data_IF_735410623066
#
_entry.id   IF_735410623066
#
_cell.length_a   1.000
_cell.length_b   1.000
_cell.length_c   1.000
_cell.angle_alpha   90.00
_cell.angle_beta   90.00
_cell.angle_gamma   90.00
#
_symmetry.space_group_name_H-M   'P 1'
#
loop_
_entity.id
_entity.type
_entity.pdbx_description
1 polymer ?
#
# COMPACT_ATOMS: atom_id res chain seq x y z
N UNK A 1 -86.77 38.08 8.64
CA UNK A 1 -86.08 37.06 8.32
C UNK A 1 -84.82 37.33 9.35
N UNK A 2 -84.55 36.71 10.35
CA UNK A 2 -83.76 36.34 11.29
C UNK A 2 -83.47 35.39 11.99
N UNK A 3 -83.34 34.38 10.85
CA UNK A 3 -82.69 33.28 10.86
C UNK A 3 -81.32 32.78 10.62
N UNK A 4 -80.84 33.61 9.98
CA UNK A 4 -79.46 33.00 9.45
C UNK A 4 -78.35 33.63 10.23
N UNK A 5 -78.12 34.67 10.86
CA UNK A 5 -77.20 35.49 12.37
C UNK A 5 -76.36 35.01 13.14
N UNK A 6 -77.38 33.61 13.83
CA UNK A 6 -76.82 32.88 14.69
C UNK A 6 -76.34 31.70 14.63
N UNK A 7 -76.59 31.19 13.48
CA UNK A 7 -76.07 29.91 13.34
C UNK A 7 -74.79 30.39 12.44
N UNK A 8 -74.12 31.40 11.81
CA UNK A 8 -73.29 31.64 11.09
C UNK A 8 -72.22 32.06 12.44
N UNK A 9 -72.23 32.48 13.44
CA UNK A 9 -71.49 32.26 14.52
C UNK A 9 -70.81 30.92 14.83
N UNK A 10 -72.00 30.03 15.38
CA UNK A 10 -72.00 28.84 15.58
C UNK A 10 -71.05 28.29 14.83
N UNK A 11 -71.21 28.14 13.67
CA UNK A 11 -70.56 27.47 12.20
C UNK A 11 -68.80 28.30 12.76
N UNK A 12 -69.12 29.20 12.98
CA UNK A 12 -67.89 29.83 13.10
C UNK A 12 -66.82 29.40 13.86
N UNK A 13 -67.50 29.42 15.27
CA UNK A 13 -66.95 28.47 16.14
C UNK A 13 -66.25 27.65 16.37
N UNK A 14 -66.92 26.21 15.65
CA UNK A 14 -66.74 25.20 15.11
C UNK A 14 -65.46 25.00 14.33
N UNK A 15 -65.28 25.69 13.49
CA UNK A 15 -64.68 26.15 12.54
C UNK A 15 -63.17 26.07 12.97
N UNK A 16 -63.16 27.25 13.86
CA UNK A 16 -62.41 27.30 14.17
C UNK A 16 -61.51 26.29 15.25
N UNK A 17 -62.48 25.86 15.93
CA UNK A 17 -62.19 25.08 17.12
C UNK A 17 -61.56 23.39 16.57
N UNK A 18 -62.10 23.05 15.24
CA UNK A 18 -61.33 22.11 14.22
C UNK A 18 -59.94 22.19 13.73
N UNK A 19 -59.77 23.73 13.55
CA UNK A 19 -58.85 24.09 12.83
C UNK A 19 -57.36 24.15 13.95
N UNK A 20 -57.87 24.86 14.93
CA UNK A 20 -56.79 24.84 16.37
C UNK A 20 -56.67 23.19 16.95
N UNK A 21 -57.95 22.19 16.72
CA UNK A 21 -57.12 20.94 17.10
C UNK A 21 -56.34 20.19 16.14
N UNK A 22 -56.89 20.47 14.88
CA UNK A 22 -55.91 20.14 13.69
C UNK A 22 -54.77 20.19 13.80
N UNK A 23 -54.42 21.95 14.16
CA UNK A 23 -53.47 22.22 13.91
C UNK A 23 -52.74 22.01 15.50
N UNK A 24 -53.49 22.03 16.50
CA UNK A 24 -52.26 20.96 17.94
C UNK A 24 -52.23 19.75 17.58
N UNK A 25 -52.83 18.77 16.58
CA UNK A 25 -52.55 17.26 15.95
C UNK A 25 -51.55 17.41 15.10
N UNK A 26 -51.58 17.94 14.13
CA UNK A 26 -50.64 18.02 13.39
C UNK A 26 -49.14 18.44 13.75
N UNK A 27 -49.25 20.09 15.02
CA UNK A 27 -48.00 20.07 15.47
C UNK A 27 -47.51 19.19 16.66
N UNK A 28 -48.05 18.34 17.19
CA UNK A 28 -48.10 17.36 18.22
C UNK A 28 -47.31 15.91 17.60
N UNK A 29 -47.84 15.57 16.22
CA UNK A 29 -47.30 14.18 15.38
C UNK A 29 -45.95 14.83 15.12
N UNK A 30 -45.61 16.51 14.68
CA UNK A 30 -43.99 16.88 14.34
C UNK A 30 -42.87 16.59 15.05
N UNK A 31 -43.75 16.98 16.70
CA UNK A 31 -42.55 16.72 17.99
C UNK A 31 -42.17 15.61 18.19
N UNK A 32 -43.68 14.38 18.07
CA UNK A 32 -43.13 13.28 18.64
C UNK A 32 -42.36 12.54 17.32
N UNK A 33 -42.19 12.62 16.29
CA UNK A 33 -41.84 12.38 14.86
C UNK A 33 -39.89 12.72 15.72
N UNK A 34 -39.44 14.22 15.60
CA UNK A 34 -38.52 14.79 15.71
C UNK A 34 -37.80 13.98 17.44
N UNK A 35 -38.81 13.80 17.77
CA UNK A 35 -38.00 13.07 19.36
C UNK A 35 -37.31 11.56 19.08
N UNK A 36 -38.31 10.92 17.93
CA UNK A 36 -37.82 9.00 17.80
C UNK A 36 -36.60 9.48 16.88
N UNK A 37 -36.34 10.14 16.07
CA UNK A 37 -34.84 10.51 15.61
C UNK A 37 -33.48 10.61 16.07
N UNK A 38 -34.11 11.14 17.44
CA UNK A 38 -32.70 11.46 17.61
C UNK A 38 -32.36 10.55 19.23
N UNK A 39 -33.00 9.69 19.54
CA UNK A 39 -32.66 8.35 20.57
C UNK A 39 -32.30 7.32 20.25
N UNK A 40 -32.28 7.42 18.46
CA UNK A 40 -31.75 6.10 17.90
C UNK A 40 -30.32 6.29 17.35
N UNK A 41 -29.79 7.51 16.66
CA UNK A 41 -28.17 7.41 16.15
C UNK A 41 -27.44 6.36 17.65
N UNK A 42 -27.19 4.92 16.54
CA UNK A 42 -26.02 4.27 17.20
C UNK A 42 -24.82 5.88 17.90
N UNK A 43 -23.79 5.25 18.98
CA UNK A 43 -22.72 6.51 18.99
C UNK A 43 -22.05 6.42 17.79
N UNK A 44 -21.28 7.39 17.21
CA UNK A 44 -20.52 7.18 16.15
C UNK A 44 -19.24 6.46 16.49
N UNK A 45 -18.68 5.40 15.48
CA UNK A 45 -17.73 4.64 15.78
C UNK A 45 -16.81 5.43 16.05
N UNK A 46 -15.75 4.47 17.32
CA UNK A 46 -14.78 5.05 17.79
C UNK A 46 -13.81 5.42 16.70
N UNK A 47 -12.74 6.30 16.56
CA UNK A 47 -12.21 6.99 15.47
C UNK A 47 -11.07 5.98 15.25
N UNK A 48 -10.30 5.62 14.05
CA UNK A 48 -9.42 4.46 14.48
C UNK A 48 -8.10 5.02 14.98
N UNK A 49 -7.43 4.34 15.49
CA UNK A 49 -6.56 4.60 16.02
C UNK A 49 -4.76 5.36 15.13
N UNK A 50 -4.04 5.50 15.46
CA UNK A 50 -2.97 6.02 14.49
C UNK A 50 -2.62 4.58 14.08
N UNK A 51 -2.28 3.53 14.93
CA UNK A 51 -1.88 2.02 14.91
C UNK A 51 -2.62 1.82 13.96
N UNK A 52 -4.20 1.41 14.20
CA UNK A 52 -5.05 0.80 13.02
C UNK A 52 -4.90 1.74 11.62
N UNK A 53 -4.57 2.79 11.68
CA UNK A 53 -4.52 3.87 10.32
C UNK A 53 -2.94 3.09 9.85
N UNK A 54 -1.93 3.10 10.32
CA UNK A 54 -0.70 2.63 10.01
C UNK A 54 -0.94 0.83 9.98
N UNK A 55 -2.06 0.21 9.96
CA UNK A 55 -1.36 -1.09 9.85
C UNK A 55 -2.52 -1.46 8.34
N UNK A 56 -3.47 -0.02 8.17
CA UNK A 56 -4.59 -0.33 6.77
C UNK A 56 -4.05 1.00 5.63
N UNK A 57 -3.06 1.65 6.26
CA UNK A 57 -2.72 2.16 4.95
C UNK A 57 -0.91 3.16 5.08
N UNK A 58 -0.54 3.12 3.97
CA UNK A 58 0.36 3.83 4.09
C UNK A 58 0.04 4.92 2.74
N UNK A 59 0.73 6.61 3.37
CA UNK A 59 0.99 7.51 3.01
C UNK A 59 2.38 7.51 2.13
N UNK A 60 2.73 7.84 1.24
CA UNK A 60 4.01 8.23 0.45
C UNK A 60 4.22 9.75 -0.05
N UNK A 61 4.80 10.13 0.40
CA UNK A 61 4.88 11.26 -0.12
C UNK A 61 5.85 11.38 -1.46
N UNK A 62 5.72 12.29 -2.89
CA UNK A 62 6.18 12.03 -4.16
C UNK A 62 7.06 13.34 -4.22
N UNK A 63 8.43 13.43 -4.22
CA UNK A 63 9.03 14.59 -4.27
C UNK A 63 9.60 14.63 -5.69
N UNK A 64 9.95 15.82 -5.74
CA UNK A 64 10.45 16.58 -7.83
C UNK A 64 11.52 15.69 -8.06
N UNK A 65 11.92 14.69 -9.13
CA UNK A 65 12.83 14.32 -9.34
C UNK A 65 13.01 14.82 -10.74
N UNK A 66 14.71 14.67 -10.84
CA UNK A 66 14.98 15.29 -12.91
C UNK A 66 14.55 16.85 -12.73
N UNK A 67 14.70 17.73 -11.93
CA UNK A 67 14.02 19.08 -11.88
C UNK A 67 12.55 19.12 -12.57
N UNK A 68 11.27 18.03 -12.49
CA UNK A 68 9.97 18.20 -13.36
C UNK A 68 9.43 19.24 -12.45
N UNK A 69 9.58 19.30 -11.37
CA UNK A 69 8.87 20.58 -10.67
C UNK A 69 7.48 19.64 -10.24
N UNK A 70 7.45 18.47 -10.46
CA UNK A 70 6.48 17.88 -10.19
C UNK A 70 6.11 16.91 -8.49
N UNK A 71 5.04 16.90 -8.09
CA UNK A 71 4.78 16.80 -6.56
C UNK A 71 4.07 16.32 -6.02
N UNK A 72 3.52 15.11 -5.23
CA UNK A 72 2.62 14.70 -5.07
C UNK A 72 2.65 13.47 -3.92
N UNK A 73 1.05 12.42 -3.74
CA UNK A 73 0.72 11.54 -2.80
C UNK A 73 0.65 10.54 -3.89
N UNK A 74 1.13 9.27 -2.67
CA UNK A 74 0.78 7.98 -3.38
C UNK A 74 0.13 7.28 -1.88
N UNK A 75 -1.39 7.02 -1.75
CA UNK A 75 -1.57 5.93 -0.71
C UNK A 75 -1.93 5.13 -1.21
N UNK A 76 -1.42 3.82 -0.21
CA UNK A 76 -1.30 2.34 -0.61
C UNK A 76 -2.10 2.12 0.85
N UNK A 77 -3.49 1.40 0.67
CA UNK A 77 -4.73 0.72 1.41
C UNK A 77 -4.74 -0.42 0.93
N UNK A 78 -5.08 -1.16 2.54
CA UNK A 78 -5.36 -2.60 2.47
C UNK A 78 -6.83 -2.69 2.24
N UNK A 79 -6.98 -3.83 1.08
CA UNK A 79 -8.14 -4.07 0.40
C UNK A 79 -8.79 -5.31 1.40
N UNK A 80 -9.99 -5.78 1.00
CA UNK A 80 -10.25 -7.43 1.41
C UNK A 80 -9.99 -8.39 0.10
N UNK A 81 -9.50 -8.12 -1.12
CA UNK A 81 -8.61 -8.60 -1.93
C UNK A 81 -7.42 -8.18 -2.44
N UNK A 82 -6.34 -7.78 -1.05
CA UNK A 82 -5.15 -7.27 -1.46
C UNK A 82 -4.92 -5.95 -1.43
N UNK A 83 -4.28 -5.21 -2.40
CA UNK A 83 -4.46 -3.79 -1.90
C UNK A 83 -5.02 -2.98 -2.93
N UNK A 84 -5.15 -1.39 -2.64
CA UNK A 84 -5.22 -0.28 -3.44
C UNK A 84 -4.06 0.64 -3.63
N UNK A 85 -3.99 1.17 -4.40
CA UNK A 85 -2.44 2.33 -4.78
C UNK A 85 -3.25 3.64 -5.36
N UNK A 86 -3.55 4.92 -4.80
CA UNK A 86 -3.81 5.76 -5.87
C UNK A 86 -2.85 6.79 -5.31
N UNK A 87 -2.49 7.54 -6.70
CA UNK A 87 -1.61 8.65 -6.47
C UNK A 87 -2.76 9.97 -7.27
N UNK A 88 -1.68 10.84 -6.42
CA UNK A 88 -1.89 12.22 -6.94
C UNK A 88 -1.27 13.11 -7.29
N UNK A 89 -0.74 14.05 -7.88
CA UNK A 89 0.62 14.41 -8.48
C UNK A 89 -0.15 15.81 -8.99
N UNK A 90 0.95 16.99 -8.84
CA UNK A 90 0.58 17.95 -9.57
C UNK A 90 2.59 18.75 -9.78
N UNK A 91 2.12 19.86 -10.51
CA UNK A 91 1.06 20.06 -11.70
C UNK A 91 0.35 19.51 -12.04
N UNK A 92 -1.00 18.84 -12.54
CA UNK A 92 -1.67 18.39 -13.26
C UNK A 92 -1.27 18.94 -14.70
N UNK A 93 -1.36 17.26 -15.67
CA UNK A 93 -1.08 17.29 -16.93
C UNK A 93 -2.03 16.40 -17.67
N UNK A 94 -1.60 16.90 -19.38
CA UNK A 94 -2.92 15.79 -19.65
C UNK A 94 -1.78 14.61 -20.51
N UNK A 95 -0.85 14.76 -20.20
CA UNK A 95 0.34 13.75 -20.25
C UNK A 95 -0.18 12.66 -20.02
N UNK A 96 -0.30 11.71 -19.98
CA UNK A 96 -0.61 10.42 -19.33
C UNK A 96 0.65 9.29 -19.37
N UNK A 97 1.23 9.41 -18.18
CA UNK A 97 2.46 9.04 -17.26
C UNK A 97 2.47 7.92 -16.69
N UNK A 98 3.38 6.86 -16.97
CA UNK A 98 3.80 5.41 -16.50
C UNK A 98 3.93 5.64 -14.64
N UNK A 99 3.39 4.82 -13.88
CA UNK A 99 3.66 4.66 -12.28
C UNK A 99 3.99 3.13 -12.07
N UNK A 100 4.42 3.35 -11.70
CA UNK A 100 5.65 1.63 -10.77
C UNK A 100 5.69 2.05 -8.89
N UNK A 101 5.92 0.28 -8.88
CA UNK A 101 6.53 0.71 -7.71
C UNK A 101 7.75 0.02 -8.18
N UNK A 102 8.76 0.55 -7.81
CA UNK A 102 10.18 0.01 -8.01
C UNK A 102 10.97 -0.59 -6.35
N UNK A 103 11.68 -1.11 -6.47
CA UNK A 103 12.39 -1.66 -5.60
C UNK A 103 13.50 -0.23 -5.44
N UNK A 104 14.00 -0.56 -4.29
CA UNK A 104 15.29 0.43 -3.65
C UNK A 104 14.65 1.74 -3.52
N UNK A 105 15.94 2.97 -3.53
CA UNK A 105 15.37 4.23 -3.28
C UNK A 105 15.05 4.99 -4.28
N UNK A 106 14.82 6.44 -3.98
CA UNK A 106 14.61 7.51 -5.02
C UNK A 106 16.16 7.77 -5.81
N UNK A 107 17.08 7.85 -4.98
CA UNK A 107 18.30 7.64 -5.35
C UNK A 107 18.88 7.03 -5.94
N UNK A 108 18.85 5.22 -5.66
CA UNK A 108 18.58 4.07 -6.94
C UNK A 108 17.66 3.44 -7.08
N UNK A 109 16.77 4.24 -8.32
CA UNK A 109 15.39 2.92 -8.31
C UNK A 109 16.16 1.93 -9.36
N UNK A 110 15.60 0.97 -8.28
CA UNK A 110 15.97 -0.44 -8.78
C UNK A 110 14.66 -0.73 -10.04
N UNK A 111 14.41 -2.16 -10.34
CA UNK A 111 13.23 -2.61 -11.38
C UNK A 111 12.14 -2.93 -11.03
N UNK A 112 11.03 -3.08 -11.65
CA UNK A 112 9.94 -2.70 -11.44
C UNK A 112 9.05 -3.82 -10.90
N UNK A 113 8.64 -3.64 -9.55
CA UNK A 113 8.39 -4.60 -8.78
C UNK A 113 6.71 -4.68 -9.44
N UNK A 114 5.79 -4.05 -9.15
CA UNK A 114 4.44 -3.73 -9.29
C UNK A 114 4.02 -2.67 -10.60
N UNK A 115 3.20 -3.29 -12.19
CA UNK A 115 3.02 -1.89 -12.72
C UNK A 115 1.85 -1.51 -12.12
N UNK A 116 1.41 0.12 -12.28
CA UNK A 116 0.84 0.76 -12.01
C UNK A 116 0.13 1.24 -13.27
N UNK A 117 -1.26 1.83 -12.88
CA UNK A 117 -2.32 2.22 -13.58
C UNK A 117 -1.77 3.69 -14.25
N UNK A 118 -1.42 3.88 -15.12
CA UNK A 118 -1.27 5.38 -15.72
C UNK A 118 -2.10 6.65 -14.78
N UNK A 119 -0.95 7.51 -14.67
CA UNK A 119 -1.37 8.91 -13.77
C UNK A 119 -2.00 9.95 -15.27
N UNK A 120 -2.82 9.19 -15.07
CA UNK A 120 -4.36 10.42 -15.92
C UNK A 120 -4.80 11.98 -15.53
N UNK A 121 -4.59 13.06 -15.89
CA UNK A 121 -5.17 14.58 -15.64
C UNK A 121 -4.45 14.23 -13.96
N UNK A 122 -3.35 14.12 -13.45
CA UNK A 122 -3.12 13.86 -11.79
C UNK A 122 -3.21 13.29 -11.40
N UNK A 123 -4.34 12.03 -11.67
CA UNK A 123 -4.62 10.70 -10.49
C UNK A 123 -4.50 9.64 -11.41
N UNK A 124 -4.29 8.68 -10.38
CA UNK A 124 -4.02 7.06 -10.75
C UNK A 124 -4.51 6.58 -9.77
N UNK A 125 -5.85 5.48 -10.18
CA UNK A 125 -5.82 4.02 -9.03
C UNK A 125 -5.33 2.61 -9.76
N UNK A 126 -4.85 1.82 -8.72
CA UNK A 126 -4.77 0.78 -9.31
C UNK A 126 -4.84 -0.32 -8.05
N UNK A 127 -5.55 -1.32 -8.37
CA UNK A 127 -5.99 -2.95 -7.56
C UNK A 127 -5.24 -3.90 -7.51
N UNK A 128 -3.94 -3.94 -7.09
CA UNK A 128 -3.25 -5.27 -6.98
C UNK A 128 -3.65 -6.20 -6.42
N UNK A 129 -3.88 -7.49 -6.59
CA UNK A 129 -3.80 -8.74 -6.00
C UNK A 129 -2.44 -9.50 -5.22
N UNK A 130 -2.21 -8.44 -4.48
CA UNK A 130 -0.77 -8.65 -3.35
C UNK A 130 -1.05 -8.40 -2.08
N UNK A 131 -0.26 -8.46 -0.89
CA UNK A 131 -0.47 -8.04 0.86
C UNK A 131 0.22 -6.74 0.70
N UNK A 132 -0.78 -6.19 1.58
CA UNK A 132 -0.04 -5.10 2.47
C UNK A 132 1.20 -4.75 2.73
N UNK A 133 1.68 -5.92 3.43
CA UNK A 133 3.02 -6.51 4.03
C UNK A 133 4.32 -6.54 2.87
N UNK A 134 3.81 -6.96 1.65
CA UNK A 134 4.81 -7.60 0.74
C UNK A 134 5.25 -6.47 0.08
N UNK A 135 4.17 -5.11 -0.25
CA UNK A 135 4.86 -3.78 -0.23
C UNK A 135 5.18 -2.94 0.30
N UNK A 136 5.00 -2.94 1.89
CA UNK A 136 5.32 -1.88 2.61
C UNK A 136 6.36 -2.22 3.60
N UNK A 137 7.26 -3.86 3.67
CA UNK A 137 7.75 -4.22 4.65
C UNK A 137 8.78 -4.88 3.96
N UNK A 138 9.89 -4.85 4.59
CA UNK A 138 11.10 -6.10 4.54
C UNK A 138 12.14 -5.34 3.72
N UNK A 139 11.61 -4.31 2.97
CA UNK A 139 12.98 -3.83 1.74
C UNK A 139 12.12 -2.31 1.59
N UNK A 140 12.92 -1.43 1.24
CA UNK A 140 13.13 -0.29 0.51
C UNK A 140 12.29 -0.15 -0.92
N UNK A 141 11.44 0.25 -1.06
CA UNK A 141 10.28 0.11 -2.07
C UNK A 141 10.40 1.60 -2.50
N UNK A 142 10.16 2.28 -3.93
CA UNK A 142 9.44 3.50 -4.39
C UNK A 142 8.46 3.37 -4.57
N UNK A 143 7.23 4.52 -4.86
CA UNK A 143 6.41 4.87 -6.05
C UNK A 143 7.24 5.68 -6.40
N UNK A 144 7.22 5.53 -8.05
CA UNK A 144 7.44 6.44 -9.36
C UNK A 144 6.56 6.90 -10.16
N UNK A 145 6.59 7.84 -10.88
CA UNK A 145 5.64 8.71 -11.84
C UNK A 145 6.81 9.48 -12.83
N UNK A 146 6.70 8.82 -14.06
CA UNK A 146 7.66 8.92 -14.98
C UNK A 146 7.41 10.12 -16.32
N UNK A 147 8.05 10.53 -16.64
CA UNK A 147 7.78 11.25 -17.75
C UNK A 147 6.97 11.26 -19.23
N UNK A 148 6.70 10.35 -19.65
CA UNK A 148 5.74 9.44 -20.45
C UNK A 148 5.20 8.23 -20.33
N UNK A 149 4.21 7.76 -21.06
CA UNK A 149 3.35 6.76 -21.51
C UNK A 149 3.82 5.64 -21.53
N UNK A 150 5.80 5.37 -22.21
CA UNK A 150 6.46 4.36 -22.44
C UNK A 150 7.59 4.16 -22.22
N UNK A 151 8.22 3.04 -22.06
CA UNK A 151 9.12 2.63 -21.51
C UNK A 151 10.63 2.84 -22.60
N UNK A 152 11.51 3.34 -22.84
CA UNK A 152 11.98 4.04 -21.42
C UNK A 152 11.89 5.12 -20.89
N UNK A 153 11.24 5.33 -19.82
CA UNK A 153 11.32 6.73 -19.95
C UNK A 153 11.38 7.13 -17.88
N UNK A 154 12.42 8.08 -17.98
CA UNK A 154 12.67 8.91 -16.65
C UNK A 154 11.57 9.43 -15.87
N UNK A 155 11.94 9.10 -14.74
CA UNK A 155 11.16 9.50 -13.11
C UNK A 155 10.95 11.15 -13.15
N UNK A 156 9.98 11.23 -13.04
CA UNK A 156 9.76 12.87 -12.51
C UNK A 156 9.55 12.86 -10.84
N UNK A 157 8.71 12.56 -10.57
CA UNK A 157 8.38 12.25 -8.93
C UNK A 157 8.46 11.23 -8.60
N UNK A 158 9.26 10.72 -6.92
CA UNK A 158 9.30 9.60 -6.54
C UNK A 158 9.57 9.92 -5.06
N UNK A 159 8.61 8.55 -3.97
CA UNK A 159 8.75 8.99 -2.73
C UNK A 159 9.04 7.38 -2.25
N UNK A 160 10.11 7.41 -1.33
CA UNK A 160 10.00 6.16 -0.21
C UNK A 160 9.05 5.86 0.21
N UNK A 161 8.50 4.60 0.10
CA UNK A 161 7.38 3.98 0.98
C UNK A 161 8.13 4.02 2.32
N UNK A 162 7.22 4.03 3.34
CA UNK A 162 7.99 4.42 4.63
C UNK A 162 7.70 2.91 4.92
N UNK A 163 8.98 1.89 5.46
CA UNK A 163 8.46 0.67 6.38
C UNK A 163 8.46 0.91 7.32
N UNK A 164 7.23 -0.35 7.53
CA UNK A 164 7.27 -0.50 9.59
C UNK A 164 8.27 -0.63 10.10
N UNK A 165 9.14 0.54 10.77
CA UNK A 165 9.97 0.34 11.07
C UNK A 165 9.19 -0.96 12.65
N UNK A 166 9.79 -2.13 12.85
CA UNK A 166 9.29 -2.71 13.59
C UNK A 166 9.15 -1.87 15.36
N UNK A 167 7.83 -2.27 16.02
CA UNK A 167 7.87 -1.17 17.16
C UNK A 167 9.38 -1.35 17.86
N UNK A 168 9.63 0.23 17.76
CA UNK A 168 10.54 0.62 18.73
C UNK A 168 9.74 -0.02 20.49
N UNK A 169 10.48 -1.01 21.01
CA UNK A 169 10.08 -1.61 22.18
C UNK A 169 10.72 -0.02 22.64
N UNK A 170 9.78 1.19 23.12
CA UNK A 170 10.17 1.76 24.54
C UNK A 170 10.17 1.07 25.47
N UNK A 171 11.61 0.87 25.94
CA UNK A 171 11.49 0.38 27.19
C UNK A 171 11.46 0.87 28.39
N UNK A 172 10.59 1.04 28.90
CA UNK A 172 10.51 1.98 30.23
C UNK A 172 11.41 2.11 30.85
N UNK A 173 12.36 3.24 30.86
CA UNK A 173 12.81 3.86 31.87
C UNK A 173 13.46 4.93 31.18
N UNK A 174 12.84 5.94 31.63
CA UNK A 174 12.69 7.65 31.99
C UNK A 174 14.53 8.03 32.38
N UNK A 175 15.22 8.38 31.20
CA UNK A 175 16.24 9.44 31.26
C UNK A 175 16.23 10.15 29.93
N UNK A 176 15.86 11.35 30.33
CA UNK A 176 16.24 12.21 29.34
C UNK A 176 17.78 12.55 28.52
N UNK A 177 17.62 11.98 27.59
CA UNK A 177 18.43 12.21 26.69
C UNK A 177 18.07 13.00 25.66
N UNK A 178 19.67 14.10 25.85
CA UNK A 178 19.99 15.04 25.30
C UNK A 178 19.79 15.20 23.38
N UNK A 179 19.13 16.22 22.91
CA UNK A 179 19.23 16.16 21.31
C UNK A 179 21.06 15.16 20.86
N UNK A 180 20.61 14.32 20.10
CA UNK A 180 22.27 14.35 19.52
C UNK A 180 22.46 14.71 18.85
N UNK A 181 23.96 15.44 19.43
CA UNK A 181 24.78 16.62 17.79
C UNK A 181 25.87 15.46 17.36
N UNK A 182 25.41 15.80 15.77
CA UNK A 182 25.59 15.43 14.61
C UNK A 182 26.97 14.17 14.91
N UNK A 183 26.63 13.39 14.16
CA UNK A 183 27.04 13.08 12.71
C UNK A 183 26.33 12.32 11.74
N UNK A 184 26.36 12.90 10.86
CA UNK A 184 25.43 12.58 9.10
C UNK A 184 26.30 10.93 8.99
N UNK A 185 25.51 10.17 9.66
CA UNK A 185 26.14 8.74 8.79
C UNK A 185 25.23 8.42 7.80
N UNK A 186 25.57 9.04 6.88
CA UNK A 186 25.45 8.79 5.33
C UNK A 186 25.62 7.27 5.10
N UNK A 187 24.46 6.96 5.04
CA UNK A 187 24.24 5.30 4.55
C UNK A 187 24.27 5.34 3.44
N UNK A 188 25.74 4.90 2.86
CA UNK A 188 25.88 4.89 1.69
C UNK A 188 25.23 3.81 0.89
N UNK A 189 24.25 3.89 -0.18
CA UNK A 189 23.75 3.37 -0.66
C UNK A 189 24.25 2.05 -1.62
N UNK A 190 24.03 1.28 -0.51
CA UNK A 190 24.96 -0.18 -1.45
C UNK A 190 24.38 -0.75 -2.85
N UNK A 191 25.14 -1.05 -3.56
CA UNK A 191 25.16 -1.33 -5.23
C UNK A 191 23.54 -2.46 -5.27
N UNK A 192 23.10 -2.40 -5.73
CA UNK A 192 22.09 -3.70 -5.75
C UNK A 192 22.94 -4.71 -6.74
N UNK A 193 23.14 -5.94 -5.89
CA UNK A 193 23.48 -7.34 -6.96
C UNK A 193 22.91 -8.14 -7.53
N UNK A 194 22.40 -8.12 -8.62
CA UNK A 194 21.38 -8.70 -9.45
C UNK A 194 22.36 -10.18 -9.68
N UNK A 195 21.42 -11.26 -9.47
CA UNK A 195 21.97 -12.40 -9.54
C UNK A 195 20.57 -12.82 -10.70
N UNK A 196 21.73 -13.54 -11.92
CA UNK A 196 20.34 -14.43 -12.69
C UNK A 196 20.49 -15.85 -12.29
N UNK A 197 19.51 -16.23 -12.08
CA UNK A 197 19.16 -17.81 -11.94
C UNK A 197 18.59 -18.59 -12.96
N UNK A 198 18.53 -19.32 -13.42
CA UNK A 198 17.53 -20.55 -13.76
C UNK A 198 17.28 -21.84 -13.80
N UNK A 199 16.12 -22.43 -13.42
CA UNK A 199 15.20 -23.17 -13.13
C UNK A 199 15.08 -24.42 -14.36
N UNK A 200 15.34 -25.45 -14.47
CA UNK A 200 14.82 -26.88 -15.16
C UNK A 200 13.99 -27.65 -13.94
N UNK A 201 13.85 -28.79 -14.87
CA UNK A 201 13.60 -29.86 -14.13
C UNK A 201 14.69 -30.11 -13.19
N UNK A 202 13.74 -30.15 -11.74
CA UNK A 202 14.64 -30.42 -10.24
C UNK A 202 16.32 -29.78 -9.81
N UNK A 203 16.59 -29.13 -11.06
CA UNK A 203 17.75 -27.85 -10.78
C UNK A 203 17.68 -27.01 -11.34
N UNK A 204 18.71 -25.73 -10.09
CA UNK A 204 19.20 -24.84 -10.45
C UNK A 204 20.47 -24.80 -11.16
N UNK A 205 20.72 -23.77 -12.11
CA UNK A 205 21.80 -23.35 -13.18
C UNK A 205 23.00 -22.91 -11.50
N UNK A 206 22.46 -22.41 -10.95
CA UNK A 206 23.44 -22.15 -9.44
C UNK A 206 22.78 -22.77 -8.69
N UNK A 207 24.06 -23.51 -8.04
CA UNK A 207 24.12 -24.71 -6.80
C UNK A 207 24.63 -24.03 -5.61
N UNK A 208 25.59 -23.08 -5.74
CA UNK A 208 26.19 -21.70 -4.70
C UNK A 208 26.05 -20.30 -5.07
N UNK A 209 25.22 -19.66 -4.37
CA UNK A 209 25.14 -18.27 -4.50
C UNK A 209 26.08 -17.34 -3.10
N UNK A 210 26.80 -16.76 -3.90
CA UNK A 210 27.69 -16.31 -2.52
C UNK A 210 27.44 -14.61 -2.25
N UNK A 211 27.43 -13.84 -1.40
CA UNK A 211 27.08 -12.50 -0.62
C UNK A 211 27.32 -11.86 0.44
N UNK A 212 27.43 -11.19 0.65
CA UNK A 212 28.11 -10.37 1.82
C UNK A 212 27.18 -10.05 2.78
N UNK A 213 27.23 -9.71 4.23
CA UNK A 213 26.35 -9.36 5.03
C UNK A 213 25.77 -8.07 4.82
N UNK A 214 24.60 -8.05 4.47
CA UNK A 214 24.32 -6.74 3.87
C UNK A 214 24.13 -6.33 2.88
N UNK A 215 24.91 -7.07 1.90
CA UNK A 215 24.06 -6.58 0.53
C UNK A 215 22.58 -6.53 0.21
N UNK A 216 22.63 -5.90 -0.77
CA UNK A 216 21.22 -5.60 -0.91
C UNK A 216 21.11 -6.47 -2.79
N UNK A 217 20.54 -7.69 -2.63
CA UNK A 217 20.44 -8.84 -3.71
C UNK A 217 19.23 -9.14 -4.38
N UNK A 218 19.40 -8.66 -5.25
CA UNK A 218 18.14 -9.09 -6.32
C UNK A 218 18.32 -10.71 -7.03
N UNK A 219 17.24 -11.87 -6.93
CA UNK A 219 17.75 -12.64 -7.34
C UNK A 219 16.40 -12.36 -9.44
N UNK A 220 17.16 -12.95 -10.21
CA UNK A 220 16.04 -12.58 -11.23
C UNK A 220 16.33 -13.96 -11.56
N UNK A 221 14.73 -14.62 -11.37
CA UNK A 221 14.68 -15.97 -11.34
C UNK A 221 14.09 -16.19 -13.27
N UNK A 222 14.35 -17.33 -13.83
CA UNK A 222 13.52 -17.34 -15.37
C UNK A 222 13.59 -19.55 -15.37
N UNK A 223 12.38 -19.65 -15.75
CA UNK A 223 11.96 -21.10 -15.95
C UNK A 223 12.80 -21.38 -17.61
N UNK A 224 13.72 -22.61 -17.56
CA UNK A 224 14.20 -22.99 -19.10
C UNK A 224 13.18 -24.00 -19.14
N UNK A 225 12.44 -24.99 -18.52
CA UNK A 225 11.58 -26.31 -18.36
C UNK A 225 10.99 -26.49 -17.51
N UNK A 226 9.61 -26.92 -17.18
CA UNK A 226 8.74 -26.60 -16.27
C UNK A 226 8.32 -25.38 -15.45
N UNK A 227 7.44 -25.84 -14.40
CA UNK A 227 6.92 -24.57 -13.59
C UNK A 227 7.96 -24.67 -12.38
N UNK A 228 8.33 -23.12 -12.13
CA UNK A 228 9.53 -23.27 -10.76
C UNK A 228 9.16 -21.68 -10.77
N UNK A 229 9.89 -21.77 -9.37
CA UNK A 229 9.82 -20.99 -8.21
C UNK A 229 11.36 -20.55 -7.51
N UNK A 230 11.67 -19.76 -7.32
CA UNK A 230 13.16 -19.30 -6.46
C UNK A 230 12.67 -18.85 -4.59
N UNK A 231 12.82 -19.48 -4.07
CA UNK A 231 12.98 -19.27 -2.15
C UNK A 231 13.66 -19.70 -1.41
N UNK A 232 13.91 -18.41 -0.80
CA UNK A 232 14.89 -18.84 1.02
C UNK A 232 14.08 -17.84 2.25
N UNK A 233 13.75 -18.82 2.92
CA UNK A 233 12.85 -18.55 4.02
C UNK A 233 13.20 -17.68 4.65
N UNK A 234 14.99 -17.76 4.96
CA UNK A 234 15.71 -16.82 6.06
C UNK A 234 15.70 -16.00 5.75
N UNK A 235 15.50 -14.56 4.62
CA UNK A 235 15.26 -13.57 3.95
C UNK A 235 13.71 -13.34 3.44
N UNK A 236 12.37 -14.49 3.81
CA UNK A 236 11.33 -13.88 3.42
C UNK A 236 11.41 -13.42 2.09
N UNK A 237 12.28 -14.04 0.96
CA UNK A 237 12.28 -13.70 -0.31
C UNK A 237 11.94 -14.63 -1.38
N UNK A 238 10.74 -14.97 -2.13
CA UNK A 238 10.70 -15.73 -3.06
C UNK A 238 9.96 -15.15 -3.92
N UNK A 239 10.24 -15.63 -5.31
CA UNK A 239 9.65 -15.41 -6.44
C UNK A 239 8.07 -15.68 -6.67
N UNK A 240 7.65 -15.32 -7.88
CA UNK A 240 6.67 -15.97 -8.52
C UNK A 240 6.88 -17.01 -9.04
N UNK A 241 5.80 -18.17 -9.19
CA UNK A 241 6.01 -19.08 -9.83
C UNK A 241 5.98 -18.49 -11.40
N UNK A 242 6.76 -19.64 -12.59
CA UNK A 242 6.58 -18.98 -13.52
C UNK A 242 7.20 -20.66 -14.30
N UNK A 243 6.01 -20.08 -15.52
CA UNK A 243 6.57 -21.38 -16.48
C UNK A 243 7.76 -21.27 -17.16
N UNK A 244 7.98 -22.49 -18.25
CA UNK A 244 9.04 -22.38 -19.24
C UNK A 244 9.03 -20.76 -20.29
N UNK A 245 10.52 -20.50 -20.08
CA UNK A 245 10.36 -19.24 -20.91
C UNK A 245 9.79 -17.77 -20.06
N UNK A 246 9.40 -18.00 -18.72
CA UNK A 246 8.78 -16.87 -18.30
C UNK A 246 9.87 -16.58 -16.81
N UNK A 247 9.57 -15.11 -16.10
CA UNK A 247 11.08 -14.83 -15.51
C UNK A 247 10.47 -14.11 -14.05
N UNK A 248 10.72 -13.78 -13.01
CA UNK A 248 10.29 -13.18 -11.63
C UNK A 248 11.34 -12.80 -10.78
N UNK A 249 11.50 -11.96 -10.04
CA UNK A 249 12.52 -11.42 -9.64
C UNK A 249 12.20 -11.37 -8.14
N UNK A 250 12.92 -11.29 -7.18
CA UNK A 250 12.84 -10.69 -5.82
C UNK A 250 13.97 -10.06 -5.49
N UNK A 251 13.33 -9.11 -4.38
CA UNK A 251 15.11 -8.54 -4.34
C UNK A 251 14.77 -8.94 -2.63
N UNK A 252 15.73 -9.05 -1.94
CA UNK A 252 16.23 -8.93 -0.37
C UNK A 252 17.93 -8.02 -0.06
N UNK A 253 17.70 -8.22 1.32
CA UNK A 253 19.29 -8.00 2.04
C UNK A 253 19.27 -8.99 2.61
N UNK A 254 20.95 -9.20 2.70
CA UNK A 254 21.43 -10.50 2.98
C UNK A 254 22.03 -10.50 4.64
N UNK A 255 20.77 -9.61 5.30
CA UNK A 255 20.96 -9.52 6.93
C UNK A 255 21.46 -9.97 7.92
N UNK A 256 21.90 -11.20 7.57
CA UNK A 256 22.24 -12.43 8.15
C UNK A 256 23.44 -13.63 7.70
N UNK A 257 24.74 -13.46 8.21
CA UNK A 257 25.70 -14.12 7.79
C UNK A 257 25.54 -15.88 8.03
N UNK A 258 25.74 -16.75 7.28
CA UNK A 258 25.56 -17.93 6.99
C UNK A 258 25.49 -18.85 6.11
N UNK A 259 24.70 -19.94 6.06
CA UNK A 259 24.60 -20.86 4.63
C UNK A 259 23.71 -21.21 4.98
N UNK A 260 22.28 -20.67 3.93
CA UNK A 260 21.04 -20.93 4.00
C UNK A 260 20.66 -21.73 2.87
N UNK A 261 19.64 -22.63 2.88
CA UNK A 261 18.82 -23.61 1.47
C UNK A 261 18.25 -22.39 0.82
N UNK A 262 18.12 -22.15 -0.19
CA UNK A 262 17.16 -21.94 -1.65
C UNK A 262 16.28 -23.35 -2.47
N UNK A 263 15.55 -22.96 -2.69
CA UNK A 263 14.96 -24.17 -3.07
C UNK A 263 14.10 -23.94 -3.79
N UNK A 264 13.05 -24.62 -4.92
CA UNK A 264 11.82 -24.29 -5.42
C UNK A 264 10.96 -25.01 -4.55
N UNK A 265 9.41 -24.13 -4.71
CA UNK A 265 8.09 -24.28 -3.94
C UNK A 265 7.65 -25.22 -4.15
N UNK A 266 7.65 -25.69 -5.75
CA UNK A 266 6.87 -26.16 -6.36
C UNK A 266 6.46 -27.77 -5.99
N UNK A 267 5.08 -28.12 -5.47
CA UNK A 267 5.14 -29.42 -5.06
C UNK A 267 6.14 -30.06 -4.17
N UNK A 268 6.87 -31.58 -4.38
CA UNK A 268 7.31 -32.30 -4.29
C UNK A 268 9.39 -32.01 -5.01
N UNK A 269 9.45 -30.73 -5.71
CA UNK A 269 10.96 -30.60 -5.76
C UNK A 269 11.97 -30.24 -5.28
N UNK A 270 11.82 -29.66 -4.18
CA UNK A 270 12.36 -29.69 -2.72
C UNK A 270 12.62 -30.70 -2.21
N UNK A 271 12.39 -31.60 -2.22
CA UNK A 271 11.98 -33.06 -1.81
C UNK A 271 13.04 -34.30 -2.83
N UNK A 272 12.86 -33.53 -4.05
CA UNK A 272 13.14 -34.26 -5.44
C UNK A 272 14.86 -33.83 -5.57
N UNK A 273 15.49 -32.69 -4.39
CA UNK A 273 16.69 -32.34 -4.24
C UNK A 273 16.96 -31.03 -5.57
N UNK A 274 15.86 -30.12 -5.63
CA UNK A 274 15.54 -28.69 -6.36
C UNK A 274 16.33 -27.86 -5.18
N UNK A 275 17.82 -27.58 -4.63
CA UNK A 275 17.95 -27.06 -3.94
C UNK A 275 19.18 -26.67 -3.94
N UNK A 276 19.65 -25.25 -3.61
CA UNK A 276 20.74 -24.75 -3.11
C UNK A 276 21.30 -24.25 -1.96
N UNK A 277 22.63 -23.54 -2.35
CA UNK A 277 23.33 -22.61 -0.74
C UNK A 277 23.20 -21.11 -1.03
N UNK A 278 22.74 -20.08 -0.33
CA UNK A 278 22.95 -19.03 -0.21
C UNK A 278 23.66 -19.21 0.70
N UNK A 279 24.88 -18.34 0.39
CA UNK A 279 25.92 -18.49 1.50
C UNK A 279 26.03 -16.55 1.53
N UNK A 280 26.39 -16.38 2.97
CA UNK A 280 26.33 -14.99 3.44
C UNK A 280 27.36 -15.07 4.17
N UNK A 281 28.71 -14.28 3.68
CA UNK A 281 29.90 -13.92 4.41
C UNK A 281 29.69 -12.95 4.89
N UNK A 282 30.39 -13.02 6.57
CA UNK A 282 30.52 -11.76 7.02
C UNK A 282 30.81 -10.14 6.18
#
# INVERSE_FOLDING_TARGET
MNLQKGNIFIIALVIIIIIAGFGIFLYRGAALQQKALTDDIPPPPPLPTLKDLNSQLRLVKLDPVNNSGADGVAIISREDKGISVQIELTPVSDVSRLAHIHSGTCATLGGIVYGLTNVENGKSFTALETSFADVTSGFPRVVAVHASASLPSAPIACGQIPEIAPPVEVGAEDKMIQPPDGEDGVVEARPLKEIAITGKNFEFSQKEIRVKKGDFVRINFSSTDGLHDWVVDEFNAKTTQVNTGQSSSVDFVADKAGTFEFYCGVGTHRKMGMIGKLIVEE
#
